data_IF_327824159789
#
_entry.id   IF_327824159789
#
_cell.length_a   1.000
_cell.length_b   1.000
_cell.length_c   1.000
_cell.angle_alpha   90.00
_cell.angle_beta   90.00
_cell.angle_gamma   90.00
#
_symmetry.space_group_name_H-M   'P 1'
#
loop_
_entity.id
_entity.type
_entity.pdbx_description
1 polymer ?
#
# COMPACT_ATOMS: atom_id res chain seq x y z
N UNK A 1 53.03 27.57 -7.84
CA UNK A 1 52.89 26.15 -8.14
C UNK A 1 51.37 26.50 -8.10
N UNK A 2 50.47 25.47 -9.14
CA UNK A 2 49.06 25.40 -9.47
C UNK A 2 48.08 24.24 -8.27
N UNK A 3 47.63 24.73 -7.41
CA UNK A 3 46.93 23.48 -6.66
C UNK A 3 45.73 22.80 -7.27
N UNK A 4 45.89 21.89 -7.30
CA UNK A 4 44.59 20.83 -7.73
C UNK A 4 44.18 20.20 -6.54
N UNK A 5 42.54 20.59 -6.38
CA UNK A 5 42.01 20.32 -5.58
C UNK A 5 41.31 18.75 -6.44
N UNK A 6 41.39 17.65 -5.93
CA UNK A 6 40.99 16.56 -6.31
C UNK A 6 39.29 16.40 -5.94
N UNK A 7 38.42 16.62 -7.07
CA UNK A 7 37.27 17.05 -6.54
C UNK A 7 36.63 15.26 -6.68
N UNK A 8 36.16 15.28 -5.04
CA UNK A 8 35.30 13.86 -4.50
C UNK A 8 34.46 13.44 -5.37
N UNK A 9 33.91 13.19 -6.06
CA UNK A 9 33.00 12.61 -6.45
C UNK A 9 31.55 11.11 -5.69
N UNK A 10 31.11 11.74 -4.78
CA UNK A 10 30.54 11.16 -3.57
C UNK A 10 29.46 10.42 -4.34
N UNK A 11 29.87 8.95 -5.31
CA UNK A 11 28.52 8.58 -5.66
C UNK A 11 28.06 7.70 -4.01
N UNK A 12 26.41 8.34 -4.00
CA UNK A 12 25.38 7.89 -3.28
C UNK A 12 24.72 6.47 -3.75
N UNK A 13 25.38 5.44 -3.11
CA UNK A 13 25.11 4.21 -4.07
C UNK A 13 23.55 4.71 -3.41
N UNK A 14 22.58 4.54 -3.70
CA UNK A 14 21.06 4.00 -3.62
C UNK A 14 21.30 2.47 -3.27
N UNK A 15 21.20 2.35 -1.61
CA UNK A 15 20.72 1.06 -1.84
C UNK A 15 19.16 0.70 -1.89
N UNK A 16 19.33 -0.20 -3.41
CA UNK A 16 18.05 -0.67 -3.73
C UNK A 16 17.52 -1.68 -2.49
N UNK A 17 16.68 -1.87 -2.22
CA UNK A 17 16.36 -2.27 -1.14
C UNK A 17 15.04 -3.69 -1.91
N UNK A 18 15.92 -4.86 -2.18
CA UNK A 18 14.42 -5.51 -3.22
C UNK A 18 12.93 -5.21 -2.70
N UNK A 19 12.36 -5.08 -3.14
CA UNK A 19 11.05 -4.88 -2.55
C UNK A 19 10.40 -6.24 -2.72
N UNK A 20 9.93 -6.06 -1.75
CA UNK A 20 9.06 -7.55 -1.23
C UNK A 20 8.27 -7.95 -1.96
N UNK A 21 8.07 -9.24 -2.79
CA UNK A 21 7.57 -9.81 -3.25
C UNK A 21 5.95 -10.20 -2.60
N UNK A 22 4.98 -9.32 -3.15
CA UNK A 22 3.47 -9.47 -2.43
C UNK A 22 2.66 -9.37 -3.68
N UNK A 23 1.23 -10.33 -3.14
CA UNK A 23 0.12 -10.67 -3.92
C UNK A 23 -0.79 -10.14 -3.84
N UNK A 24 -2.25 -9.02 -4.48
CA UNK A 24 -3.18 -8.87 -4.18
C UNK A 24 -4.35 -10.01 -4.28
N UNK A 25 -5.02 -9.70 -3.10
CA UNK A 25 -5.90 -11.22 -3.10
C UNK A 25 -7.52 -10.70 -3.23
N UNK A 26 -8.23 -11.21 -3.80
CA UNK A 26 -9.71 -11.03 -4.05
C UNK A 26 -10.54 -11.96 -2.90
N UNK A 27 -11.13 -11.55 -2.34
CA UNK A 27 -12.32 -12.20 -1.41
C UNK A 27 -13.55 -12.15 -1.65
N UNK A 28 -14.41 -12.95 -1.10
CA UNK A 28 -15.73 -13.06 -1.38
C UNK A 28 -16.03 -12.55 0.31
N UNK A 29 -17.13 -11.51 0.20
CA UNK A 29 -18.02 -11.20 2.24
C UNK A 29 -19.35 -11.87 2.09
N UNK A 30 -19.54 -12.93 2.84
CA UNK A 30 -20.63 -12.97 3.22
C UNK A 30 -21.32 -13.32 4.86
N UNK A 31 -22.34 -12.07 4.67
CA UNK A 31 -23.05 -12.21 5.97
C UNK A 31 -24.31 -12.85 6.20
N UNK A 32 -23.38 -14.04 7.68
CA UNK A 32 -24.88 -14.67 8.03
C UNK A 32 -25.14 -14.79 9.10
N UNK A 33 -26.12 -15.42 10.27
CA UNK A 33 -26.98 -15.08 11.29
C UNK A 33 -25.26 -15.59 11.94
N UNK A 34 -24.73 -16.09 11.59
CA UNK A 34 -23.32 -16.75 12.29
C UNK A 34 -22.36 -15.54 12.35
N UNK A 35 -22.50 -14.82 11.96
CA UNK A 35 -21.50 -13.20 11.67
C UNK A 35 -21.19 -13.26 10.07
N UNK A 36 -19.71 -12.77 10.31
CA UNK A 36 -18.75 -12.29 8.95
C UNK A 36 -18.00 -13.61 8.31
N UNK A 37 -18.09 -13.97 6.98
CA UNK A 37 -17.07 -14.85 6.55
C UNK A 37 -16.61 -14.58 5.41
N UNK A 38 -15.50 -15.09 5.17
CA UNK A 38 -14.66 -15.00 4.05
C UNK A 38 -13.93 -16.00 3.26
N UNK A 39 -14.09 -16.10 1.89
CA UNK A 39 -14.12 -16.95 0.69
C UNK A 39 -13.84 -16.74 -0.28
N UNK A 40 -13.75 -18.18 -0.68
CA UNK A 40 -13.06 -17.82 -2.17
C UNK A 40 -11.89 -17.06 -2.71
N UNK A 41 -10.79 -16.84 -2.05
CA UNK A 41 -9.63 -15.96 -2.34
C UNK A 41 -8.65 -16.71 -3.58
N UNK A 42 -8.91 -15.41 -4.62
CA UNK A 42 -8.30 -15.11 -5.88
C UNK A 42 -7.24 -14.13 -5.50
N UNK A 43 -5.95 -15.36 -6.30
CA UNK A 43 -4.84 -13.87 -6.55
C UNK A 43 -5.04 -12.89 -7.66
N UNK A 44 -4.93 -12.17 -7.70
CA UNK A 44 -5.68 -10.92 -8.73
C UNK A 44 -4.16 -10.71 -9.76
N UNK A 45 -3.44 -10.19 -8.97
CA UNK A 45 -1.93 -9.38 -9.23
C UNK A 45 -1.27 -11.11 -10.19
N UNK A 46 -0.73 -11.93 -9.47
CA UNK A 46 -0.13 -13.53 -10.08
C UNK A 46 1.07 -13.05 -11.02
N UNK A 47 1.38 -11.98 -10.27
CA UNK A 47 3.10 -11.81 -10.92
C UNK A 47 4.14 -12.00 -9.61
N UNK A 48 5.40 -11.84 -10.00
CA UNK A 48 6.34 -11.55 -9.70
C UNK A 48 6.63 -9.81 -9.07
N UNK A 49 6.63 -9.78 -7.86
CA UNK A 49 7.15 -8.51 -7.79
C UNK A 49 6.90 -7.29 -6.64
N UNK A 50 5.92 -6.04 -7.19
CA UNK A 50 5.65 -5.50 -5.72
C UNK A 50 4.25 -5.53 -6.93
N UNK A 51 3.05 -5.98 -5.85
CA UNK A 51 1.60 -5.80 -5.62
C UNK A 51 1.33 -5.07 -4.60
N UNK A 52 0.92 -3.94 -4.60
CA UNK A 52 0.38 -3.38 -3.16
C UNK A 52 -0.77 -2.20 -3.25
N UNK A 53 -1.32 -1.47 -2.24
CA UNK A 53 -2.34 -0.10 -2.41
C UNK A 53 -3.39 -0.48 -2.62
N UNK A 54 -4.62 -1.70 -2.70
CA UNK A 54 -5.62 -1.82 -3.41
C UNK A 54 -6.49 -1.08 -3.49
N UNK A 55 -7.28 -0.43 -4.30
CA UNK A 55 -8.40 0.96 -3.77
C UNK A 55 -9.67 0.15 -4.71
N UNK A 56 -10.94 -0.09 -4.64
CA UNK A 56 -11.68 -0.27 -5.55
C UNK A 56 -12.41 0.86 -5.75
N UNK A 57 -12.16 1.31 -7.64
CA UNK A 57 -12.83 2.26 -7.75
C UNK A 57 -14.20 2.11 -7.89
N UNK A 58 -14.81 1.14 -8.01
CA UNK A 58 -16.22 1.17 -7.93
C UNK A 58 -16.56 -0.73 -7.41
N UNK A 59 -18.20 -1.12 -7.61
CA UNK A 59 -18.26 -2.14 -6.98
C UNK A 59 -17.87 -3.39 -7.95
N UNK A 60 -17.04 -2.97 -9.34
CA UNK A 60 -16.92 -4.02 -10.15
C UNK A 60 -15.49 -4.09 -10.52
N UNK A 61 -14.82 -2.96 -9.96
CA UNK A 61 -13.34 -2.59 -10.82
C UNK A 61 -12.37 -2.35 -9.46
N UNK A 62 -10.87 -2.61 -9.19
CA UNK A 62 -9.78 -2.66 -8.65
C UNK A 62 -9.02 -2.02 -8.83
N UNK A 63 -8.38 -1.02 -8.52
CA UNK A 63 -7.26 -0.65 -9.14
C UNK A 63 -5.55 -1.03 -7.67
N UNK A 64 -4.91 -0.98 -8.33
CA UNK A 64 -3.46 -1.28 -7.42
C UNK A 64 -2.11 -1.08 -8.09
N UNK A 65 -1.31 -1.26 -7.35
CA UNK A 65 0.51 -0.99 -7.85
C UNK A 65 0.73 -2.00 -8.42
N UNK A 66 1.24 -2.58 -9.38
CA UNK A 66 1.67 -3.88 -9.79
C UNK A 66 3.19 -3.82 -10.75
N UNK A 67 4.23 -4.45 -10.55
CA UNK A 67 5.22 -4.52 -11.16
C UNK A 67 5.03 -5.32 -12.57
N UNK A 68 5.67 -4.78 -13.43
CA UNK A 68 5.73 -5.57 -15.15
C UNK A 68 6.42 -5.21 -15.35
N UNK A 69 7.25 -5.77 -16.06
CA UNK A 69 8.81 -5.49 -16.88
C UNK A 69 10.19 -4.53 -16.57
N UNK A 70 9.74 -4.76 -15.21
CA UNK A 70 10.72 -4.00 -14.01
C UNK A 70 10.51 -2.51 -13.49
N UNK A 71 9.37 -2.13 -13.96
CA UNK A 71 8.57 -0.78 -13.50
C UNK A 71 7.26 -1.04 -12.51
N UNK A 72 7.15 -0.44 -11.61
CA UNK A 72 5.64 -0.63 -11.22
C UNK A 72 4.81 0.47 -11.78
N UNK A 73 3.30 -0.20 -12.34
CA UNK A 73 2.19 0.73 -12.76
C UNK A 73 1.23 0.67 -11.80
N UNK A 74 -0.12 0.98 -12.44
CA UNK A 74 -1.60 0.98 -11.87
C UNK A 74 -1.73 -0.07 -13.08
N UNK A 75 -2.82 -1.14 -12.26
CA UNK A 75 -3.39 -2.24 -12.59
C UNK A 75 -5.16 -1.55 -12.66
N UNK A 76 -5.58 -2.26 -13.43
CA UNK A 76 -7.02 -2.02 -13.02
C UNK A 76 -7.80 -4.02 -13.36
N UNK A 77 -8.02 -4.18 -12.62
CA UNK A 77 -8.51 -5.36 -12.51
C UNK A 77 -10.35 -5.49 -12.35
N UNK A 78 -10.99 -5.90 -13.34
CA UNK A 78 -12.40 -6.44 -13.97
C UNK A 78 -12.90 -7.32 -12.63
N UNK A 79 -14.05 -7.35 -11.78
CA UNK A 79 -13.84 -8.59 -10.71
C UNK A 79 -14.85 -9.47 -12.10
N UNK A 80 -16.13 -9.31 -12.69
CA UNK A 80 -16.80 -9.85 -14.05
C UNK A 80 -16.09 -10.27 -14.48
N UNK A 81 -15.07 -10.04 -15.31
CA UNK A 81 -14.37 -10.76 -16.60
C UNK A 81 -13.22 -11.37 -15.97
N UNK A 82 -12.40 -11.12 -14.55
CA UNK A 82 -11.13 -11.41 -14.10
C UNK A 82 -9.91 -10.99 -14.86
N UNK A 83 -9.95 -9.89 -15.84
CA UNK A 83 -8.70 -9.77 -16.61
C UNK A 83 -8.50 -8.09 -16.06
N UNK A 84 -7.38 -8.15 -16.32
CA UNK A 84 -6.40 -6.65 -15.87
C UNK A 84 -5.94 -5.87 -17.33
N UNK A 85 -6.30 -4.57 -17.08
CA UNK A 85 -5.48 -3.49 -18.03
C UNK A 85 -4.87 -2.89 -17.09
N UNK A 86 -4.16 -2.22 -17.98
CA UNK A 86 -3.37 -1.25 -17.18
C UNK A 86 -2.97 0.54 -17.40
N UNK A 87 -3.69 0.84 -16.65
CA UNK A 87 -3.98 2.19 -16.74
C UNK A 87 -3.03 3.18 -16.69
N UNK A 88 -1.57 2.74 -16.28
CA UNK A 88 -0.40 3.59 -16.68
C UNK A 88 0.34 3.06 -17.53
N UNK A 89 1.29 3.42 -18.28
CA UNK A 89 2.86 3.12 -18.49
C UNK A 89 3.98 4.25 -19.22
N UNK A 90 4.41 5.04 -18.02
CA UNK A 90 5.09 5.67 -18.02
C UNK A 90 6.03 5.59 -18.11
N UNK A 91 7.15 6.02 -19.48
CA UNK A 91 8.26 5.60 -19.68
C UNK A 91 9.61 5.33 -18.77
N UNK A 92 9.11 6.24 -18.11
CA UNK A 92 10.44 6.98 -16.43
C UNK A 92 9.09 7.23 -15.03
N UNK A 93 9.48 6.40 -14.33
CA UNK A 93 8.98 6.52 -13.10
C UNK A 93 8.24 5.43 -12.62
N UNK A 94 7.65 5.45 -11.27
CA UNK A 94 6.85 4.83 -11.34
C UNK A 94 5.51 4.65 -10.29
N UNK A 95 4.50 4.41 -10.43
CA UNK A 95 2.94 4.50 -9.59
C UNK A 95 2.78 3.89 -8.33
N UNK A 96 2.32 4.55 -7.42
CA UNK A 96 1.51 3.99 -6.20
C UNK A 96 0.55 4.53 -5.96
N UNK A 97 -0.30 3.93 -5.28
CA UNK A 97 -1.06 4.36 -3.87
C UNK A 97 -2.47 5.21 -4.76
N UNK A 98 -2.74 4.17 -5.90
CA UNK A 98 -3.95 4.32 -7.05
C UNK A 98 -5.42 4.54 -6.04
N UNK A 99 -6.10 5.99 -6.26
CA UNK A 99 -7.18 6.30 -5.83
C UNK A 99 -8.09 6.45 -6.86
N UNK A 100 -9.92 6.40 -7.07
CA UNK A 100 -10.66 7.12 -7.44
C UNK A 100 -10.63 8.76 -7.30
N UNK A 101 -10.82 9.85 -8.15
CA UNK A 101 -10.93 11.23 -7.54
C UNK A 101 -12.78 11.36 -7.70
N UNK A 102 -13.12 12.00 -6.40
CA UNK A 102 -14.22 12.19 -6.40
C UNK A 102 -15.26 12.61 -7.32
N UNK A 103 -16.47 12.49 -7.63
CA UNK A 103 -16.69 13.13 -8.78
C UNK A 103 -16.61 13.19 -10.21
N UNK A 104 -15.14 12.14 -10.23
CA UNK A 104 -14.61 12.17 -11.63
C UNK A 104 -14.57 10.36 -12.14
N UNK A 105 -14.26 10.42 -12.88
CA UNK A 105 -13.77 9.21 -13.42
C UNK A 105 -12.48 8.86 -13.55
N UNK A 106 -11.78 9.90 -12.81
CA UNK A 106 -10.06 10.00 -13.14
C UNK A 106 -9.61 9.03 -12.23
N UNK A 107 -8.17 8.62 -11.73
CA UNK A 107 -7.83 8.47 -10.85
C UNK A 107 -6.47 8.92 -10.65
N UNK A 108 -6.13 9.26 -9.30
CA UNK A 108 -4.77 10.02 -8.76
C UNK A 108 -4.10 8.59 -8.27
N UNK A 109 -2.77 8.96 -8.11
CA UNK A 109 -1.77 8.10 -8.07
C UNK A 109 -0.29 8.73 -7.86
N UNK A 110 0.90 8.42 -6.99
CA UNK A 110 1.40 8.90 -6.48
C UNK A 110 3.04 8.23 -7.51
N UNK A 111 3.34 9.62 -8.30
CA UNK A 111 4.60 8.83 -9.22
C UNK A 111 5.76 9.57 -8.44
N UNK A 112 6.59 7.98 -8.45
CA UNK A 112 8.10 8.41 -8.11
C UNK A 112 9.12 8.36 -9.31
N UNK A 113 9.61 9.55 -9.57
CA UNK A 113 10.54 9.91 -10.81
C UNK A 113 11.82 9.44 -10.53
N UNK A 114 12.53 9.30 -11.59
CA UNK A 114 14.22 8.90 -11.08
C UNK A 114 15.23 9.57 -10.31
N UNK A 115 14.67 11.49 -10.30
CA UNK A 115 15.43 12.03 -9.66
C UNK A 115 15.03 11.71 -7.57
N UNK A 116 14.16 10.81 -7.52
CA UNK A 116 13.53 10.42 -6.23
C UNK A 116 12.29 11.20 -5.93
N UNK A 117 12.12 12.36 -6.69
CA UNK A 117 11.01 12.94 -6.42
C UNK A 117 9.49 12.58 -6.45
N UNK A 118 8.69 12.25 -4.91
CA UNK A 118 7.37 11.82 -5.25
C UNK A 118 5.99 12.79 -5.50
N UNK A 119 5.42 12.96 -6.86
CA UNK A 119 4.14 13.48 -6.96
C UNK A 119 3.22 13.18 -7.10
N UNK A 120 1.94 13.71 -6.63
CA UNK A 120 0.97 13.24 -7.36
C UNK A 120 -0.09 13.85 -8.47
N UNK A 121 -0.43 12.54 -9.59
CA UNK A 121 -0.91 13.08 -10.91
C UNK A 121 -2.38 12.35 -10.62
N UNK A 122 -2.91 13.09 -11.65
CA UNK A 122 -4.54 12.81 -11.94
C UNK A 122 -3.99 12.26 -13.52
N UNK A 123 -4.67 10.64 -13.79
CA UNK A 123 -5.07 10.12 -14.99
C UNK A 123 -6.10 9.65 -15.29
N UNK A 124 -6.73 10.40 -16.19
CA UNK A 124 -7.42 9.75 -17.53
C UNK A 124 -7.54 8.36 -17.46
N UNK A 125 -9.01 8.34 -16.85
CA UNK A 125 -8.69 6.16 -16.86
C UNK A 125 -9.22 5.55 -18.34
N UNK A 126 -9.55 6.33 -19.08
CA UNK A 126 -9.68 5.81 -20.68
C UNK A 126 -8.62 5.85 -21.59
N UNK A 127 -7.56 6.67 -21.08
CA UNK A 127 -6.43 6.98 -21.92
C UNK A 127 -4.83 7.06 -21.08
N UNK A 128 -4.81 6.71 -20.50
CA UNK A 128 -3.71 7.02 -19.15
C UNK A 128 -3.48 8.15 -19.46
N UNK A 129 -3.33 9.07 -19.73
CA UNK A 129 -2.47 10.41 -20.11
C UNK A 129 -3.04 11.51 -18.32
N UNK A 130 -1.52 11.94 -18.19
CA UNK A 130 -1.76 11.96 -16.99
C UNK A 130 -1.45 14.00 -16.71
N UNK A 131 -2.04 14.55 -16.07
CA UNK A 131 -1.63 15.71 -15.53
C UNK A 131 -1.72 16.04 -13.89
N UNK A 132 -0.61 16.79 -13.31
CA UNK A 132 -0.15 16.80 -12.71
C UNK A 132 -0.93 17.65 -11.26
N UNK A 133 -1.40 17.19 -10.01
CA UNK A 133 -1.98 17.59 -9.35
C UNK A 133 -1.17 18.31 -7.97
N UNK A 134 0.12 17.86 -7.46
CA UNK A 134 0.67 18.40 -6.55
C UNK A 134 2.35 18.52 -6.81
N UNK A 135 2.70 19.49 -7.48
CA UNK A 135 4.14 20.03 -7.99
C UNK A 135 5.27 20.00 -6.48
N UNK A 136 5.46 20.52 -5.47
CA UNK A 136 6.31 20.86 -4.97
C UNK A 136 5.87 20.44 -3.23
N UNK A 137 5.51 18.54 -3.82
CA UNK A 137 6.38 18.24 -2.33
C UNK A 137 6.31 16.17 -2.64
N UNK A 138 7.32 15.74 -1.53
CA UNK A 138 6.90 14.65 -1.47
C UNK A 138 5.81 13.57 -0.74
N UNK A 139 5.04 13.61 -1.80
CA UNK A 139 3.53 13.18 -1.71
C UNK A 139 4.35 11.47 -1.37
N UNK A 140 3.37 11.26 0.34
CA UNK A 140 3.51 9.64 0.18
C UNK A 140 2.26 8.95 0.40
N UNK A 141 1.64 9.49 0.26
CA UNK A 141 0.07 8.96 0.50
C UNK A 141 -1.11 9.94 0.39
N UNK A 142 -2.33 9.92 0.11
CA UNK A 142 -3.23 10.96 -0.29
C UNK A 142 -4.60 10.20 0.02
N UNK A 143 -5.89 11.09 0.33
CA UNK A 143 -6.74 10.86 0.16
C UNK A 143 -7.49 12.25 -0.40
N UNK A 144 -8.21 12.11 -1.60
CA UNK A 144 -9.26 13.73 -1.90
C UNK A 144 -10.32 13.95 -1.79
N UNK A 145 -11.10 14.66 -0.43
CA UNK A 145 -11.42 15.11 0.01
C UNK A 145 -12.85 15.75 -0.67
N UNK A 146 -11.91 16.99 -1.47
CA UNK A 146 -12.78 17.44 -2.88
C UNK A 146 -11.61 17.76 -3.90
N UNK A 147 -12.24 18.58 -4.86
CA UNK A 147 -11.47 18.78 -6.19
C UNK A 147 -10.84 20.05 -5.41
N UNK A 148 -11.01 20.54 -4.74
CA UNK A 148 -9.94 21.76 -3.69
C UNK A 148 -8.91 21.58 -3.09
N UNK A 149 -9.63 20.09 -1.84
CA UNK A 149 -9.07 20.04 -0.48
C UNK A 149 -8.69 18.37 -0.71
N UNK A 150 -7.09 18.36 -0.37
CA UNK A 150 -6.23 17.37 -0.54
C UNK A 150 -5.55 16.89 0.96
N UNK A 151 -6.06 15.79 1.88
CA UNK A 151 -5.09 15.37 3.14
C UNK A 151 -4.33 14.61 2.30
N UNK A 152 -2.92 14.89 2.90
CA UNK A 152 -1.87 13.87 2.37
C UNK A 152 -0.80 13.95 3.26
N UNK A 153 0.06 13.32 3.21
CA UNK A 153 1.35 13.16 4.05
C UNK A 153 2.93 13.62 2.79
N UNK A 154 3.20 14.32 3.83
CA UNK A 154 4.63 14.81 3.12
C UNK A 154 5.68 14.11 3.30
N UNK A 155 6.70 13.29 2.72
CA UNK A 155 8.33 13.06 3.29
C UNK A 155 8.78 13.65 3.85
N UNK A 156 9.16 14.02 5.27
CA UNK A 156 10.28 14.74 5.61
C UNK A 156 10.99 14.14 6.94
N UNK A 157 12.21 13.52 6.14
CA UNK A 157 13.33 13.08 6.72
C UNK A 157 13.43 11.59 6.79
N UNK A 158 13.20 11.11 7.92
CA UNK A 158 12.86 9.63 8.35
C UNK A 158 11.10 9.69 8.46
N UNK A 159 10.09 11.01 8.76
CA UNK A 159 8.64 10.56 8.66
C UNK A 159 8.35 11.12 7.63
N UNK A 160 6.57 10.87 8.22
CA UNK A 160 5.64 11.32 7.38
C UNK A 160 4.65 12.16 8.19
N UNK A 161 4.65 13.90 7.63
CA UNK A 161 4.35 15.36 8.38
C UNK A 161 2.66 14.97 7.67
N UNK A 162 1.41 14.55 8.32
CA UNK A 162 -0.08 15.39 8.19
C UNK A 162 0.08 16.77 7.37
N UNK A 163 -0.50 16.80 6.08
CA UNK A 163 -0.60 17.84 5.32
C UNK A 163 -2.66 18.07 5.16
N UNK A 164 -2.93 19.13 5.17
CA UNK A 164 -3.88 19.78 4.48
C UNK A 164 -3.80 20.46 3.50
N UNK A 165 -4.11 20.86 2.11
CA UNK A 165 -3.43 21.08 0.74
C UNK A 165 -5.01 21.86 0.93
N UNK A 166 -5.17 22.79 0.66
CA UNK A 166 -6.71 23.49 -0.30
C UNK A 166 -5.55 24.61 -1.50
N UNK A 167 -6.17 24.01 -2.59
CA UNK A 167 -5.70 24.35 -3.65
C UNK A 167 -6.48 25.69 -4.19
N UNK A 168 -7.77 25.88 -3.84
CA UNK A 168 -8.44 27.49 -4.28
C UNK A 168 -7.96 28.13 -3.50
N UNK A 169 -7.89 28.05 -1.96
CA UNK A 169 -6.75 29.19 -1.24
C UNK A 169 -5.19 29.22 -1.23
N UNK A 170 -4.89 28.35 -2.02
CA UNK A 170 -3.28 27.92 -2.00
C UNK A 170 -2.73 27.52 -1.11
N UNK A 171 -3.62 27.40 0.39
CA UNK A 171 -2.72 27.23 1.39
C UNK A 171 -2.53 25.32 2.00
N UNK A 172 -1.56 25.68 2.26
CA UNK A 172 -0.99 24.18 3.02
C UNK A 172 -1.06 24.32 4.57
N UNK A 173 -1.78 23.73 5.26
CA UNK A 173 -1.50 23.85 6.88
C UNK A 173 -1.50 22.06 7.15
N UNK A 174 -0.27 21.90 8.19
CA UNK A 174 0.24 20.82 8.88
C UNK A 174 -0.58 20.77 10.03
N UNK A 175 -1.17 19.66 9.77
CA UNK A 175 -2.01 18.57 11.05
C UNK A 175 -1.65 18.73 11.73
N UNK A 176 -0.54 17.29 11.70
CA UNK A 176 0.36 16.63 12.75
C UNK A 176 1.75 16.27 12.41
N UNK A 177 2.44 15.89 12.88
CA UNK A 177 3.95 15.23 12.30
C UNK A 177 3.42 13.69 12.97
N UNK A 178 4.53 12.81 12.53
CA UNK A 178 4.73 11.58 12.23
C UNK A 178 3.50 10.80 12.50
N UNK A 179 2.82 10.73 11.23
CA UNK A 179 1.53 9.88 10.90
C UNK A 179 1.93 8.43 10.07
N UNK A 180 1.22 7.61 10.07
CA UNK A 180 1.89 6.20 9.35
C UNK A 180 0.70 6.57 7.92
N UNK A 181 0.50 5.59 6.98
CA UNK A 181 0.24 5.78 5.76
C UNK A 181 -1.48 5.04 5.29
N UNK A 182 -1.75 5.20 6.13
CA UNK A 182 -3.20 5.20 6.49
C UNK A 182 -4.44 6.56 6.29
N UNK A 183 -4.44 6.99 5.44
CA UNK A 183 -5.46 7.78 5.09
C UNK A 183 -6.83 7.48 4.26
N UNK A 184 -8.45 7.84 5.46
CA UNK A 184 -9.38 7.39 4.60
C UNK A 184 -10.27 8.20 5.35
N UNK A 185 -11.50 8.95 4.00
CA UNK A 185 -12.67 8.88 4.16
C UNK A 185 -13.16 8.19 5.21
N UNK A 186 -13.72 9.12 6.49
CA UNK A 186 -14.63 8.20 7.03
C UNK A 186 -16.35 8.19 6.65
N UNK A 187 -17.05 6.56 6.63
CA UNK A 187 -18.02 6.61 5.66
C UNK A 187 -19.25 7.43 6.86
N UNK A 188 -20.21 7.98 5.71
CA UNK A 188 -21.31 9.02 6.39
C UNK A 188 -20.68 10.23 7.13
N UNK A 189 -19.93 10.67 6.54
CA UNK A 189 -19.23 12.08 7.64
C UNK A 189 -18.19 12.74 6.16
N UNK A 190 -18.39 13.75 7.17
CA UNK A 190 -17.03 14.76 6.01
C UNK A 190 -15.67 15.31 7.13
N UNK A 191 -15.45 13.85 7.54
CA UNK A 191 -14.33 13.81 8.27
C UNK A 191 -12.81 13.03 7.43
N UNK A 192 -11.78 12.54 7.50
CA UNK A 192 -10.83 12.48 7.17
C UNK A 192 -10.41 11.23 8.22
N UNK A 193 -10.38 10.02 8.42
CA UNK A 193 -9.22 9.18 9.54
C UNK A 193 -7.89 8.86 9.03
N UNK A 194 -7.06 9.12 9.87
CA UNK A 194 -5.46 9.03 9.80
C UNK A 194 -5.04 8.12 11.24
N UNK A 195 -3.95 7.48 10.65
CA UNK A 195 -3.05 7.14 12.28
C UNK A 195 -2.14 7.82 12.28
N UNK A 196 -2.10 8.13 13.71
CA UNK A 196 -0.92 9.07 14.38
C UNK A 196 0.24 8.33 14.99
N UNK A 197 1.26 8.10 14.69
CA UNK A 197 2.35 7.39 15.28
C UNK A 197 2.89 7.81 16.56
N UNK A 198 2.83 7.67 17.69
CA UNK A 198 3.57 8.07 18.90
C UNK A 198 4.83 6.67 19.49
N UNK A 199 5.99 6.65 19.14
CA UNK A 199 6.75 5.59 19.41
C UNK A 199 6.40 4.81 18.85
N UNK A 200 6.22 3.94 19.68
CA UNK A 200 5.82 2.25 19.19
C UNK A 200 3.97 2.36 19.18
N UNK A 201 3.33 3.26 19.54
CA UNK A 201 1.70 3.29 19.40
C UNK A 201 1.14 3.82 18.44
N UNK A 202 0.13 3.35 17.76
CA UNK A 202 -0.52 3.66 16.87
C UNK A 202 -2.10 4.54 17.27
N UNK A 203 -2.28 5.57 16.84
CA UNK A 203 -3.78 5.75 17.20
C UNK A 203 -4.25 6.68 15.82
N UNK A 204 -5.66 5.96 15.90
CA UNK A 204 -6.81 6.08 14.83
C UNK A 204 -7.64 7.76 15.39
N UNK A 205 -7.35 8.43 14.60
CA UNK A 205 -8.22 9.45 14.46
C UNK A 205 -8.58 10.43 13.63
N UNK A 206 -9.75 11.24 13.78
CA UNK A 206 -10.79 11.74 12.77
C UNK A 206 -9.47 13.38 12.62
N UNK A 207 -10.04 13.72 11.40
CA UNK A 207 -9.78 15.02 10.76
C UNK A 207 -10.73 15.73 10.44
N UNK A 208 -11.44 17.04 10.65
CA UNK A 208 -12.14 18.05 9.83
C UNK A 208 -11.29 18.59 8.69
N UNK A 209 -11.08 18.53 7.14
CA UNK A 209 -10.47 19.07 6.41
C UNK A 209 -10.38 20.21 6.21
N UNK A 210 -11.73 20.80 6.43
CA UNK A 210 -11.36 22.25 6.69
C UNK A 210 -11.22 23.06 7.81
N UNK A 211 -11.28 22.68 8.66
CA UNK A 211 -10.71 23.62 9.94
C UNK A 211 -9.58 22.76 10.93
N UNK A 212 -9.04 21.28 10.18
CA UNK A 212 -7.90 21.35 11.41
C UNK A 212 -7.96 20.47 12.23
N UNK A 213 -9.51 20.53 12.90
CA UNK A 213 -9.76 20.16 14.06
C UNK A 213 -9.83 18.37 14.33
N UNK A 214 -9.12 17.81 15.07
CA UNK A 214 -8.74 16.22 15.33
C UNK A 214 -9.17 15.86 16.64
N UNK A 215 -9.73 14.50 16.78
CA UNK A 215 -9.86 13.78 17.87
C UNK A 215 -9.63 12.08 17.50
N UNK A 216 -9.69 11.94 18.70
CA UNK A 216 -8.73 10.42 18.76
C UNK A 216 -10.27 9.29 19.17
N UNK A 217 -10.24 8.30 17.80
CA UNK A 217 -10.82 7.76 17.87
C UNK A 217 -10.69 6.04 18.71
N UNK A 218 -10.02 5.77 18.41
CA UNK A 218 -9.31 4.67 19.44
C UNK A 218 -7.63 4.45 19.29
N UNK A 219 -7.28 3.87 20.30
CA UNK A 219 -6.07 3.13 20.01
C UNK A 219 -5.67 1.69 19.27
N UNK A 220 -4.58 1.45 18.70
CA UNK A 220 -4.44 0.86 17.33
C UNK A 220 -3.58 -0.20 18.16
N UNK A 221 -4.17 -1.56 18.28
CA UNK A 221 -3.07 -2.81 18.84
C UNK A 221 -1.82 -3.06 18.05
N UNK A 222 -0.51 -3.61 18.76
CA UNK A 222 0.44 -4.24 18.17
C UNK A 222 0.97 -2.79 16.98
N UNK A 223 0.94 -2.05 16.78
CA UNK A 223 1.43 -0.98 15.64
C UNK A 223 0.83 -1.28 14.50
N UNK A 224 -0.26 -1.76 14.24
CA UNK A 224 -0.99 -2.12 12.91
C UNK A 224 -0.77 -0.53 12.51
N UNK A 225 -0.17 -0.27 10.89
CA UNK A 225 -0.20 0.97 10.40
C UNK A 225 -1.06 1.13 9.06
N UNK A 226 -2.12 -0.02 9.22
CA UNK A 226 -2.93 -0.03 8.13
C UNK A 226 -4.27 0.16 8.25
N UNK A 227 -5.26 0.11 7.48
CA UNK A 227 -6.88 -0.29 7.78
C UNK A 227 -7.79 -0.11 6.79
N UNK A 228 -8.89 -0.30 6.71
CA UNK A 228 -9.80 0.22 5.98
C UNK A 228 -11.23 0.30 6.45
N UNK A 229 -12.07 1.41 6.39
CA UNK A 229 -13.40 1.05 6.95
C UNK A 229 -14.56 0.53 6.05
N UNK A 230 -15.23 0.28 6.85
CA UNK A 230 -16.59 -0.81 6.64
C UNK A 230 -17.73 0.09 5.99
N UNK A 231 -18.20 -0.23 5.01
CA UNK A 231 -19.42 1.18 4.27
C UNK A 231 -20.27 1.35 5.35
N UNK A 232 -20.99 0.59 5.67
CA UNK A 232 -21.80 0.67 6.83
C UNK A 232 -21.41 1.03 8.30
N UNK A 233 -20.44 1.38 8.81
CA UNK A 233 -19.26 1.61 9.48
C UNK A 233 -18.89 0.59 10.50
N UNK A 234 -17.64 0.91 11.26
CA UNK A 234 -16.66 0.32 11.87
C UNK A 234 -15.89 0.04 10.84
N UNK A 235 -14.19 -0.36 11.52
CA UNK A 235 -12.96 -0.46 10.50
C UNK A 235 -12.22 -1.61 10.87
N UNK A 236 -11.72 -2.17 9.85
CA UNK A 236 -10.66 -3.83 9.69
C UNK A 236 -9.33 -3.48 10.05
N UNK A 237 -8.45 -4.12 10.80
CA UNK A 237 -7.12 -4.14 10.59
C UNK A 237 -6.51 -5.06 10.40
N UNK A 238 -5.52 -5.55 9.20
CA UNK A 238 -4.88 -6.57 9.38
C UNK A 238 -3.52 -6.84 10.34
N UNK A 239 -3.71 -8.18 10.60
CA UNK A 239 -2.68 -8.58 11.29
C UNK A 239 -2.35 -10.37 11.49
N UNK A 240 -0.66 -10.38 10.69
CA UNK A 240 -0.15 -11.45 10.58
C UNK A 240 -2.20 -12.21 9.25
N UNK A 241 -2.24 -13.38 9.07
CA UNK A 241 -2.83 -13.98 8.84
C UNK A 241 -4.36 -13.70 9.29
N UNK A 242 -4.89 -12.73 10.20
CA UNK A 242 -5.82 -12.10 10.94
C UNK A 242 -6.27 -10.79 10.37
N UNK A 243 -7.71 -10.64 10.57
CA UNK A 243 -8.44 -9.56 9.71
C UNK A 243 -8.77 -9.20 11.72
N UNK A 244 -8.77 -7.97 12.14
CA UNK A 244 -9.89 -7.51 13.74
C UNK A 244 -10.71 -6.47 12.69
N UNK A 245 -12.12 -7.11 12.95
CA UNK A 245 -12.79 -6.18 12.92
C UNK A 245 -13.39 -5.37 13.61
N UNK A 246 -12.96 -4.11 13.92
CA UNK A 246 -13.96 -3.15 15.22
C UNK A 246 -15.20 -2.70 14.88
N UNK A 247 -16.48 -2.50 15.56
CA UNK A 247 -17.49 -2.41 15.52
C UNK A 247 -17.56 -0.81 15.36
N UNK A 248 -18.54 0.28 14.97
CA UNK A 248 -18.44 1.59 15.40
C UNK A 248 -18.99 1.55 16.88
N UNK A 249 -19.60 1.03 17.39
CA UNK A 249 -19.28 1.01 19.42
C UNK A 249 -18.25 0.41 19.43
N UNK A 250 -17.39 1.22 19.85
CA UNK A 250 -16.52 0.70 20.39
C UNK A 250 -16.29 -0.13 21.94
N UNK A 251 -17.43 -0.11 22.79
CA UNK A 251 -17.45 -0.94 23.88
C UNK A 251 -18.11 -2.61 23.37
N UNK A 252 -18.05 -2.92 21.93
CA UNK A 252 -18.50 -4.31 21.78
C UNK A 252 -17.15 -5.03 21.35
N UNK A 253 -17.20 -6.07 21.88
CA UNK A 253 -15.52 -6.97 21.65
C UNK A 253 -15.60 -7.33 19.71
N UNK A 254 -14.22 -6.42 19.40
CA UNK A 254 -13.55 -6.94 18.19
C UNK A 254 -13.65 -8.39 17.73
N UNK A 255 -14.60 -8.77 16.83
CA UNK A 255 -14.43 -9.57 15.79
C UNK A 255 -13.31 -10.25 15.01
N UNK A 256 -12.73 -11.56 15.34
CA UNK A 256 -11.45 -11.94 14.61
C UNK A 256 -11.67 -13.29 13.62
N UNK A 257 -11.03 -12.51 12.53
CA UNK A 257 -11.23 -13.22 11.21
C UNK A 257 -10.39 -13.80 11.14
N UNK A 258 -9.94 -15.33 11.00
CA UNK A 258 -8.59 -15.96 10.68
C UNK A 258 -8.77 -16.48 9.31
N UNK A 259 -7.84 -16.42 8.90
CA UNK A 259 -7.71 -16.45 7.25
C UNK A 259 -6.64 -17.98 6.87
N UNK A 260 -6.20 -18.71 8.76
CA UNK A 260 -5.12 -19.74 8.39
C UNK A 260 -5.65 -20.68 7.39
N UNK A 261 -6.62 -21.41 7.39
CA UNK A 261 -6.89 -22.33 6.13
C UNK A 261 -6.63 -22.25 4.78
N UNK A 262 -6.55 -20.57 4.42
CA UNK A 262 -5.97 -20.68 2.82
C UNK A 262 -4.16 -19.92 2.99
N UNK A 263 -3.92 -21.16 2.71
CA UNK A 263 -2.17 -21.37 2.70
C UNK A 263 -1.55 -20.13 1.84
N UNK A 264 -1.73 -19.55 0.99
CA UNK A 264 -1.41 -18.67 0.01
C UNK A 264 -1.91 -17.31 0.85
N UNK A 265 -2.48 -17.00 1.82
CA UNK A 265 -2.84 -16.01 2.27
C UNK A 265 -1.34 -15.99 3.53
N UNK A 266 -0.50 -15.37 3.71
CA UNK A 266 0.46 -15.01 4.81
C UNK A 266 0.06 -13.94 5.41
N UNK A 267 1.06 -12.86 5.73
CA UNK A 267 0.88 -11.71 6.82
C UNK A 267 0.39 -10.86 5.45
N UNK A 268 -1.00 -10.13 5.96
CA UNK A 268 -1.82 -9.63 5.06
C UNK A 268 -1.21 -8.19 5.63
N UNK A 269 -0.51 -7.16 4.66
CA UNK A 269 0.18 -5.79 4.91
C UNK A 269 -0.91 -4.77 4.24
N UNK A 270 -1.77 -5.08 3.58
CA UNK A 270 -2.99 -4.01 3.04
C UNK A 270 -3.96 -4.72 3.22
N UNK A 271 -5.23 -3.79 3.35
CA UNK A 271 -6.66 -3.96 3.17
C UNK A 271 -7.51 -3.64 2.76
N UNK A 272 -8.58 -3.52 1.85
CA UNK A 272 -9.38 -2.49 1.40
C UNK A 272 -10.73 -3.07 0.94
N UNK A 273 -12.01 -2.19 1.07
CA UNK A 273 -13.43 -3.22 0.88
C UNK A 273 -14.00 -2.81 -0.23
N UNK A 274 -14.85 -3.27 -0.88
CA UNK A 274 -16.01 -2.27 -2.05
C UNK A 274 -16.62 -2.00 -1.78
N UNK A 275 -17.18 -0.64 -2.03
CA UNK A 275 -18.10 0.06 -1.68
C UNK A 275 -19.46 -0.71 -0.92
N UNK A 276 -19.84 -1.65 -1.97
CA UNK A 276 -20.77 -2.72 -1.11
C UNK A 276 -20.88 -3.40 -0.51
N UNK A 277 -19.58 -3.84 0.19
CA UNK A 277 -19.09 -4.85 1.24
C UNK A 277 -19.02 -6.39 0.79
N UNK A 278 -19.66 -6.67 -0.65
CA UNK A 278 -19.49 -7.95 -1.16
C UNK A 278 -18.08 -7.93 -1.58
N UNK A 279 -16.64 -7.75 -1.41
CA UNK A 279 -15.30 -7.54 -1.55
C UNK A 279 -14.49 -7.50 0.00
N UNK A 280 -13.30 -8.02 -0.15
CA UNK A 280 -12.20 -7.11 0.00
C UNK A 280 -11.28 -8.06 -0.43
N UNK A 281 -10.48 -6.46 -0.75
CA UNK A 281 -9.10 -6.57 -0.96
C UNK A 281 -7.78 -6.69 -0.27
N UNK A 282 -7.14 -7.82 -0.26
CA UNK A 282 -5.48 -7.85 0.32
C UNK A 282 -4.32 -8.03 -0.18
N UNK A 283 -3.25 -7.46 0.38
CA UNK A 283 -1.85 -7.72 0.13
C UNK A 283 -1.22 -8.45 0.97
N UNK A 284 -1.07 -9.98 0.40
CA UNK A 284 -0.03 -11.13 1.09
C UNK A 284 0.73 -11.05 1.31
N UNK A 285 2.19 -11.01 2.35
CA UNK A 285 3.30 -11.13 1.15
C UNK A 285 3.63 -12.71 1.21
N UNK A 286 4.50 -13.11 0.47
CA UNK A 286 5.35 -14.18 -0.05
C UNK A 286 5.25 -15.10 0.97
N UNK A 287 4.63 -16.44 1.01
CA UNK A 287 4.96 -17.02 2.53
C UNK A 287 6.48 -17.91 1.96
N UNK A 288 7.26 -17.67 3.56
CA UNK A 288 8.12 -18.27 3.20
C UNK A 288 8.77 -19.39 3.09
N UNK A 289 7.01 -20.22 2.87
CA UNK A 289 7.42 -21.60 2.43
C UNK A 289 7.83 -21.72 1.10
N UNK A 290 7.82 -20.71 0.28
CA UNK A 290 8.05 -21.05 -1.17
C UNK A 290 9.75 -20.71 -1.27
N UNK A 291 9.86 -19.81 -0.60
CA UNK A 291 11.62 -19.49 -0.47
C UNK A 291 12.55 -20.49 -0.41
N UNK A 292 12.08 -21.41 0.60
CA UNK A 292 12.32 -22.57 1.11
C UNK A 292 12.38 -24.23 0.55
N UNK A 293 11.37 -24.08 0.02
CA UNK A 293 10.85 -25.09 -1.22
C UNK A 293 12.21 -25.33 -2.37
N UNK A 294 12.03 -23.50 -2.76
CA UNK A 294 12.95 -23.25 -4.44
C UNK A 294 13.85 -23.81 -4.05
N UNK A 295 14.79 -23.52 -2.68
CA UNK A 295 15.83 -23.77 -2.50
C UNK A 295 16.36 -25.15 -2.18
N UNK A 296 15.23 -25.78 -1.49
CA UNK A 296 15.22 -27.21 -1.66
C UNK A 296 15.31 -28.30 -2.70
N UNK A 297 14.38 -28.02 -4.15
CA UNK A 297 14.32 -28.45 -5.09
C UNK A 297 15.54 -27.73 -5.57
N UNK A 298 16.05 -26.88 -6.03
CA UNK A 298 17.58 -26.13 -6.41
C UNK A 298 18.93 -27.16 -6.08
N UNK A 299 19.00 -27.45 -4.62
CA UNK A 299 19.57 -28.20 -3.99
C UNK A 299 19.96 -29.77 -4.46
N UNK A 300 18.32 -30.10 -4.42
CA UNK A 300 18.17 -31.56 -5.07
C UNK A 300 18.06 -31.73 -6.58
N UNK A 301 18.49 -30.94 -7.34
CA UNK A 301 18.49 -30.91 -8.69
C UNK A 301 19.98 -30.23 -8.84
N UNK A 302 20.63 -30.08 -8.17
CA UNK A 302 22.39 -30.01 -8.39
C UNK A 302 22.61 -28.78 -8.78
N UNK A 303 21.39 -27.91 -8.47
CA UNK A 303 21.81 -26.51 -9.33
C UNK A 303 22.20 -25.37 -8.35
N UNK A 304 23.38 -24.89 -8.63
CA UNK A 304 24.10 -24.32 -7.93
C UNK A 304 23.91 -22.50 -7.42
N UNK A 305 23.53 -22.43 -8.91
CA UNK A 305 22.95 -21.09 -9.21
C UNK A 305 21.40 -20.44 -8.53
N UNK A 306 20.96 -21.66 -9.64
CA UNK A 306 19.26 -21.43 -8.35
C UNK A 306 19.49 -21.35 -7.01
N UNK A 307 19.76 -22.22 -6.19
CA UNK A 307 20.32 -22.60 -4.79
C UNK A 307 20.66 -21.09 -4.40
N UNK A 308 21.92 -20.75 -4.84
CA UNK A 308 22.45 -19.58 -4.21
C UNK A 308 21.75 -18.39 -4.22
N UNK A 309 20.77 -17.94 -5.27
CA UNK A 309 19.34 -17.16 -5.67
C UNK A 309 18.72 -17.17 -4.30
N UNK A 310 18.48 -18.00 -3.62
CA UNK A 310 17.37 -18.15 -2.97
C UNK A 310 17.80 -17.41 -1.72
N UNK A 311 19.49 -16.73 -1.42
CA UNK A 311 19.69 -15.97 0.04
C UNK A 311 19.66 -14.45 -0.63
N UNK A 312 20.15 -13.72 0.17
CA UNK A 312 20.34 -12.45 0.47
C UNK A 312 21.80 -12.29 -0.36
N UNK A 313 22.36 -10.66 -0.89
CA UNK A 313 23.52 -10.90 -2.07
C UNK A 313 24.99 -10.73 -0.58
N UNK A 314 24.28 -10.59 0.42
CA UNK A 314 25.25 -10.39 1.68
C UNK A 314 25.31 -11.93 2.19
N UNK A 315 24.85 -13.16 1.89
CA UNK A 315 24.88 -14.56 2.32
C UNK A 315 26.10 -15.00 1.66
N UNK A 316 27.23 -15.30 1.89
CA UNK A 316 28.07 -16.45 1.62
C UNK A 316 28.52 -17.52 1.69
N UNK A 317 27.68 -18.38 0.58
CA UNK A 317 27.63 -19.55 -0.11
C UNK A 317 29.26 -20.78 -0.42
N UNK A 318 29.49 -21.51 0.77
CA UNK A 318 30.52 -22.05 0.26
C UNK A 318 30.32 -23.65 -0.06
N UNK A 319 31.28 -24.30 -0.45
CA UNK A 319 30.91 -25.42 -0.56
C UNK A 319 31.87 -26.27 0.36
N UNK A 320 30.89 -27.59 1.42
CA UNK A 320 31.56 -28.29 2.40
C UNK A 320 31.88 -29.87 1.89
N UNK A 321 33.19 -30.25 2.57
CA UNK A 321 34.36 -29.61 2.80
C UNK A 321 35.72 -29.58 1.87
N UNK A 322 35.10 -29.24 0.67
CA UNK A 322 36.00 -28.87 -0.60
C UNK A 322 36.66 -27.09 -0.47
N UNK A 323 35.83 -26.02 0.41
CA UNK A 323 36.25 -25.02 0.72
C UNK A 323 36.78 -24.90 1.91
N UNK A 324 37.46 -25.83 2.55
CA UNK A 324 38.04 -25.59 4.56
C UNK A 324 39.24 -25.09 4.40
N UNK A 325 39.29 -23.12 4.86
CA UNK A 325 40.06 -22.57 5.48
C UNK A 325 41.31 -21.79 4.75
#
# INVERSE_FOLDING_TARGET
>A
MKYIIPLAIFLIGNSLFPQSNTEVFLLEVSKNEGGWSLFNPKNISNNEGYDNQPAFYDNNTILFSSTRNGQTDIAQYNIATGKIQWLTNTPVGSEYSPLRIPNSDDVSAVRLDTSGLQRLYRYDISTGNSTLIRKEAKVGYHVLYSEDILVNTILTENRMDLIVSNFEEEIDFRVQKNVGRSLHSIPNSDMVSYISMKGKEALLKSLHPKTGETQLITSIPGGITDMCWWPEGGFLLPRGNTIIKFSEDLQQDPIIINLSEYKNIHSISRISVSPSGKYLALVSEESPAKIVQKQVESYNAGNLEAFINCYSKDVVVRNFPSDTL
#
